data_IF_551476475997
#
_entry.id   IF_551476475997
#
_cell.length_a   1.000
_cell.length_b   1.000
_cell.length_c   1.000
_cell.angle_alpha   90.00
_cell.angle_beta   90.00
_cell.angle_gamma   90.00
#
_symmetry.space_group_name_H-M   'P 1'
#
loop_
_entity.id
_entity.type
_entity.pdbx_description
1 polymer ?
#
# COMPACT_ATOMS: atom_id res chain seq x y z
N UNK A 1 2.20 -14.36 -18.25
CA UNK A 1 0.83 -14.23 -17.92
C UNK A 1 1.58 -13.83 -16.18
N UNK A 2 0.98 -12.24 -16.61
CA UNK A 2 1.36 -11.41 -15.16
C UNK A 2 0.17 -11.82 -14.08
N UNK A 3 0.77 -12.17 -12.69
CA UNK A 3 0.32 -12.49 -11.78
C UNK A 3 -0.35 -11.40 -10.99
N UNK A 4 -1.43 -10.50 -11.36
CA UNK A 4 -1.25 -9.34 -10.65
C UNK A 4 -1.90 -9.87 -9.21
N UNK A 5 -1.95 -8.92 -8.71
CA UNK A 5 -1.47 -9.08 -6.75
C UNK A 5 -2.99 -8.68 -6.79
N UNK A 6 -4.17 -9.53 -5.79
CA UNK A 6 -5.88 -9.51 -5.55
C UNK A 6 -5.13 -8.74 -4.57
N UNK A 7 -6.03 -7.59 -3.63
CA UNK A 7 -5.77 -6.99 -2.37
C UNK A 7 -6.99 -7.30 -2.08
N UNK A 8 -7.04 -7.09 -0.71
CA UNK A 8 -8.46 -8.14 -0.11
C UNK A 8 -9.41 -7.18 0.03
N UNK A 9 -10.82 -7.20 0.20
CA UNK A 9 -11.79 -5.61 0.50
C UNK A 9 -11.19 -5.34 1.81
N UNK A 10 -11.35 -5.94 3.10
CA UNK A 10 -10.64 -5.65 4.22
C UNK A 10 -9.30 -4.31 4.02
N UNK A 11 -8.39 -4.53 3.54
CA UNK A 11 -7.41 -3.42 2.81
C UNK A 11 -8.15 -2.41 2.09
N UNK A 12 -9.05 -2.84 1.09
CA UNK A 12 -9.16 -1.95 0.40
C UNK A 12 -9.79 -0.65 1.38
N UNK A 13 -10.87 -1.26 2.03
CA UNK A 13 -11.91 -0.45 2.91
C UNK A 13 -10.92 0.37 3.94
N UNK A 14 -10.05 -0.21 4.32
CA UNK A 14 -8.90 0.53 5.48
C UNK A 14 -8.78 1.67 4.44
N UNK A 15 -7.89 1.57 3.33
CA UNK A 15 -7.70 2.54 2.02
C UNK A 15 -8.46 3.65 1.94
N UNK A 16 -9.70 3.41 1.41
CA UNK A 16 -10.80 4.08 1.69
C UNK A 16 -11.04 5.35 2.69
N UNK A 17 -11.34 4.64 3.89
CA UNK A 17 -11.31 5.33 5.30
C UNK A 17 -9.69 5.72 5.45
N UNK A 18 -8.81 5.74 5.05
CA UNK A 18 -7.52 6.59 4.89
C UNK A 18 -7.87 7.79 3.57
N UNK A 19 -8.41 7.79 2.99
CA UNK A 19 -8.33 8.93 1.85
C UNK A 19 -7.71 8.46 1.20
N UNK A 20 -7.03 7.13 0.51
CA UNK A 20 -6.30 6.39 -0.34
C UNK A 20 -7.49 6.19 -1.40
N UNK A 21 -6.90 6.54 -2.96
CA UNK A 21 -7.59 5.79 -3.73
C UNK A 21 -6.87 4.49 -4.53
N UNK A 22 -7.56 3.46 -4.66
CA UNK A 22 -6.79 2.03 -5.01
C UNK A 22 -7.25 1.96 -6.55
N UNK A 23 -5.74 1.75 -7.04
CA UNK A 23 -5.67 0.74 -8.42
C UNK A 23 -5.04 -0.37 -7.89
N UNK A 24 -6.29 -1.35 -8.50
CA UNK A 24 -6.14 -2.90 -8.67
C UNK A 24 -4.62 -3.39 -9.33
N UNK A 25 -4.01 -4.52 -9.10
CA UNK A 25 -2.90 -4.87 -9.92
C UNK A 25 -2.94 -5.42 -11.40
N UNK A 26 -4.80 -5.51 -11.40
CA UNK A 26 -4.95 -5.90 -12.70
C UNK A 26 -4.88 -5.14 -13.58
N UNK A 27 -5.11 -3.44 -13.16
CA UNK A 27 -4.92 -2.71 -14.28
C UNK A 27 -4.11 -1.62 -13.73
N UNK A 28 -3.08 -1.72 -12.96
CA UNK A 28 -1.45 -1.64 -13.39
C UNK A 28 -0.87 -1.97 -14.49
N UNK A 29 0.37 -1.63 -14.86
CA UNK A 29 1.27 -1.93 -16.26
C UNK A 29 2.54 -2.78 -15.58
N UNK A 30 2.76 -3.08 -14.29
CA UNK A 30 3.82 -3.79 -13.54
C UNK A 30 2.97 -4.73 -12.59
N UNK A 31 1.63 -4.90 -12.77
CA UNK A 31 0.68 -5.72 -11.48
C UNK A 31 0.95 -5.35 -10.34
N UNK A 32 1.14 -4.85 -10.15
CA UNK A 32 1.32 -3.92 -8.47
C UNK A 32 -0.17 -3.02 -8.22
N UNK A 33 -0.60 -3.90 -7.25
CA UNK A 33 -1.56 -2.09 -6.25
C UNK A 33 -1.05 -1.21 -5.63
N UNK A 34 -1.77 -0.12 -6.26
CA UNK A 34 -1.15 0.98 -5.78
C UNK A 34 -2.72 2.27 -5.16
N UNK A 35 -2.09 2.06 -3.79
CA UNK A 35 -3.22 3.14 -3.47
C UNK A 35 -2.68 4.19 -3.62
N UNK A 36 -3.34 5.63 -4.06
CA UNK A 36 -2.96 7.04 -3.65
C UNK A 36 -3.39 7.80 -3.34
N UNK A 37 -3.03 8.75 -3.05
CA UNK A 37 -3.74 10.20 -2.19
C UNK A 37 -2.95 11.39 -2.47
N UNK A 38 -3.98 12.69 -1.88
CA UNK A 38 -3.77 13.57 -2.24
C UNK A 38 -2.98 14.08 -3.69
N UNK A 39 -3.84 13.89 -4.45
CA UNK A 39 -3.57 14.23 -5.80
C UNK A 39 -2.46 13.28 -6.63
N UNK A 40 -1.96 12.05 -6.13
CA UNK A 40 -0.76 11.18 -6.14
C UNK A 40 0.26 11.75 -5.81
N UNK A 41 0.60 12.71 -4.89
CA UNK A 41 1.50 13.18 -4.21
C UNK A 41 2.07 11.56 -3.19
N UNK A 42 1.09 10.94 -2.31
CA UNK A 42 1.38 9.44 -1.62
C UNK A 42 0.94 9.01 -2.31
N UNK A 43 2.01 8.06 -2.65
CA UNK A 43 1.57 6.61 -3.12
C UNK A 43 2.13 5.52 -2.55
N UNK A 44 1.26 3.83 -2.25
CA UNK A 44 1.65 3.10 -1.38
C UNK A 44 1.79 1.78 -2.78
N UNK A 45 3.09 0.83 -3.02
CA UNK A 45 2.47 -0.20 -3.66
C UNK A 45 2.29 -1.44 -3.10
N UNK A 46 2.13 -2.63 -3.59
CA UNK A 46 1.95 -3.41 -3.01
C UNK A 46 2.24 -4.57 -4.08
N UNK A 47 3.42 -5.01 -4.14
CA UNK A 47 4.10 -6.19 -4.86
C UNK A 47 4.07 -7.51 -4.71
N UNK A 48 4.27 -8.23 -5.46
CA UNK A 48 5.08 -9.48 -5.02
C UNK A 48 5.85 -9.81 -5.90
N UNK A 49 7.44 -10.49 -4.74
CA UNK A 49 8.56 -10.95 -5.33
C UNK A 49 8.88 -11.85 -5.90
N UNK A 50 9.87 -12.05 -6.52
CA UNK A 50 10.46 -13.75 -6.81
C UNK A 50 10.94 -14.48 -6.00
N UNK A 51 10.24 -14.27 -4.62
CA UNK A 51 10.77 -15.08 -3.75
C UNK A 51 9.78 -15.27 -2.89
N UNK A 52 8.37 -15.29 -3.13
CA UNK A 52 7.20 -15.73 -2.71
C UNK A 52 6.83 -14.70 -1.63
N UNK A 53 6.98 -12.96 -1.62
CA UNK A 53 7.03 -11.89 -0.64
C UNK A 53 5.74 -11.63 -1.02
N UNK A 54 4.79 -10.73 -0.69
CA UNK A 54 4.36 -9.53 -0.43
C UNK A 54 5.42 -8.17 -0.28
N UNK A 55 5.36 -7.05 -0.96
CA UNK A 55 6.17 -5.95 -0.54
C UNK A 55 5.50 -4.56 -0.48
N UNK A 56 6.11 -4.43 0.54
CA UNK A 56 5.16 -2.95 0.29
C UNK A 56 6.47 -1.64 0.27
N UNK A 57 6.11 -0.84 -0.56
CA UNK A 57 6.60 0.68 -0.63
C UNK A 57 6.05 1.44 -0.85
N UNK A 58 6.47 3.31 -0.15
CA UNK A 58 6.05 4.50 -0.58
C UNK A 58 6.79 5.16 -1.44
N UNK A 59 6.50 5.84 -2.35
CA UNK A 59 6.73 6.95 -2.91
C UNK A 59 6.31 8.06 -2.51
N UNK A 60 6.96 9.57 -1.88
CA UNK A 60 6.62 10.85 -1.87
C UNK A 60 7.02 11.69 -3.26
N UNK A 61 5.48 12.43 -4.07
CA UNK A 61 6.05 13.82 -5.15
C UNK A 61 6.83 12.57 -6.45
N UNK A 62 6.24 11.37 -6.60
CA UNK A 62 7.13 10.69 -7.25
C UNK A 62 8.74 10.43 -7.55
N UNK A 63 8.97 10.87 -5.99
CA UNK A 63 10.32 10.42 -5.88
C UNK A 63 10.91 9.08 -5.84
N UNK A 64 11.59 8.63 -5.56
CA UNK A 64 12.20 6.83 -5.05
C UNK A 64 11.13 6.23 -4.11
N UNK A 65 11.36 4.94 -4.61
CA UNK A 65 10.58 4.33 -3.70
C UNK A 65 11.34 3.80 -2.20
N UNK A 66 10.86 3.81 -1.06
CA UNK A 66 10.99 3.66 -0.20
C UNK A 66 10.57 2.46 0.20
N UNK A 67 10.80 1.42 0.82
CA UNK A 67 10.69 -0.10 1.49
C UNK A 67 9.94 0.44 3.03
N UNK A 68 8.91 -0.16 3.27
CA UNK A 68 7.96 -0.50 4.05
C UNK A 68 8.08 -1.87 5.05
N UNK A 69 7.33 -2.45 3.88
CA UNK A 69 7.87 -4.00 4.60
C UNK A 69 7.46 -5.26 3.69
N UNK A 70 7.99 -6.51 4.14
CA UNK A 70 7.69 -7.29 3.30
C UNK A 70 7.17 -8.76 4.60
N UNK A 71 5.92 -8.96 3.51
CA UNK A 71 5.45 -10.09 4.64
C UNK A 71 4.90 -11.75 3.81
N UNK A 72 5.10 -12.45 4.44
CA UNK A 72 4.73 -13.77 3.21
C UNK A 72 3.08 -13.93 3.17
N UNK A 73 1.85 -13.21 3.48
CA UNK A 73 0.61 -13.02 3.62
C UNK A 73 0.15 -11.85 3.42
N UNK A 74 -1.22 -11.61 2.83
CA UNK A 74 -1.94 -10.34 2.70
C UNK A 74 -2.34 -10.14 4.21
N UNK A 75 -2.97 -11.09 4.59
CA UNK A 75 -2.98 -10.85 5.88
C UNK A 75 -2.36 -9.96 6.91
N UNK A 76 -1.21 -10.32 6.65
CA UNK A 76 -0.26 -9.97 8.00
C UNK A 76 0.13 -8.47 7.22
N UNK A 77 0.23 -8.30 6.08
CA UNK A 77 0.25 -6.70 5.28
C UNK A 77 -1.32 -5.86 5.87
N UNK A 78 -2.68 -6.20 5.89
CA UNK A 78 -3.60 -5.63 6.52
C UNK A 78 -3.23 -5.65 7.76
N UNK A 79 -2.88 -6.48 8.69
CA UNK A 79 -2.51 -6.36 10.38
C UNK A 79 -1.34 -5.17 10.68
N UNK A 80 -0.73 -4.80 9.56
CA UNK A 80 0.27 -3.88 9.69
C UNK A 80 0.17 -2.78 9.32
N UNK A 81 -1.20 -1.91 8.10
CA UNK A 81 -2.19 -1.06 8.30
C UNK A 81 -2.82 -0.63 9.25
N UNK A 82 -3.64 -1.50 9.26
CA UNK A 82 -4.40 -1.38 10.35
C UNK A 82 -4.42 -0.79 12.08
N UNK A 83 -2.87 -1.49 11.94
CA UNK A 83 -2.22 -0.89 13.48
C UNK A 83 -1.70 0.28 13.73
N UNK A 84 -1.16 0.52 11.78
CA UNK A 84 -0.60 1.69 11.78
C UNK A 84 -1.40 2.62 12.33
N UNK A 85 -2.74 2.60 11.57
CA UNK A 85 -3.93 3.72 11.74
C UNK A 85 -3.88 4.09 12.92
N UNK A 86 -4.22 2.88 14.03
CA UNK A 86 -4.09 3.52 15.07
C UNK A 86 -3.33 4.80 15.68
N UNK A 87 -1.97 4.69 15.30
CA UNK A 87 -1.46 5.77 15.10
C UNK A 87 -1.22 6.97 14.38
N UNK A 88 -2.61 6.75 13.55
CA UNK A 88 -2.65 8.02 12.90
C UNK A 88 -3.86 8.61 13.33
N UNK A 89 -4.82 8.08 14.75
CA UNK A 89 -5.91 8.20 15.44
C UNK A 89 -5.85 9.22 16.52
N UNK A 90 -4.22 9.26 16.87
CA UNK A 90 -3.54 9.04 18.36
C UNK A 90 -3.00 10.76 17.89
N UNK A 91 -3.02 11.32 16.79
CA UNK A 91 -2.67 12.24 16.25
C UNK A 91 -0.98 12.75 16.55
N UNK A 92 -0.68 12.02 16.44
CA UNK A 92 1.57 11.45 17.03
C UNK A 92 1.61 11.30 15.22
N UNK A 93 1.46 11.07 14.26
CA UNK A 93 2.37 11.85 12.86
C UNK A 93 1.98 13.03 12.09
N UNK A 94 2.61 13.70 12.05
CA UNK A 94 3.25 14.78 11.21
C UNK A 94 4.04 14.13 10.40
N UNK A 95 3.12 14.36 9.04
CA UNK A 95 3.22 14.37 7.38
C UNK A 95 4.62 14.68 7.70
N UNK A 96 5.39 13.71 7.27
CA UNK A 96 7.04 13.94 6.96
C UNK A 96 7.24 14.54 5.75
N UNK A 97 6.85 15.80 5.87
CA UNK A 97 7.68 16.86 4.23
C UNK A 97 9.37 15.83 3.85
#
# INVERSE_FOLDING_TARGET
>A
MNAHIEISARLTEWGNIAGYTLTPGSRSEDGRAIFWASLGEIRLFIGWNDRGWFVVTDSDRMGPEHFILAAPSMDTIEKYFLADSVRLLDGSVNCRV
#
